data_IF_037897100892
#
_entry.id   IF_037897100892
#
_cell.length_a   1.000
_cell.length_b   1.000
_cell.length_c   1.000
_cell.angle_alpha   90.00
_cell.angle_beta   90.00
_cell.angle_gamma   90.00
#
_symmetry.space_group_name_H-M   'P 1'
#
loop_
_entity.id
_entity.type
_entity.pdbx_description
1 polymer ?
#
# COMPACT_ATOMS: atom_id res chain seq x y z
N UNK A 1 25.29 -18.71 -31.39
CA UNK A 1 24.18 -17.26 -31.23
C UNK A 1 24.93 -16.18 -31.38
N UNK A 2 23.72 -15.71 -32.56
CA UNK A 2 24.15 -14.15 -33.35
C UNK A 2 24.15 -13.16 -32.21
N UNK A 3 24.91 -12.61 -32.42
CA UNK A 3 25.89 -10.97 -31.75
C UNK A 3 24.52 -10.44 -31.48
N UNK A 4 23.85 -10.32 -32.79
CA UNK A 4 22.34 -9.38 -32.86
C UNK A 4 21.22 -9.06 -32.09
N UNK A 5 21.46 -9.96 -30.92
CA UNK A 5 20.62 -10.05 -29.66
C UNK A 5 21.09 -9.08 -28.94
N UNK A 6 22.45 -8.74 -28.85
CA UNK A 6 22.95 -7.57 -27.70
C UNK A 6 22.71 -6.21 -28.10
N UNK A 7 22.70 -5.82 -29.58
CA UNK A 7 22.14 -4.40 -29.85
C UNK A 7 20.73 -4.64 -29.48
N UNK A 8 20.11 -5.20 -30.00
CA UNK A 8 18.40 -5.27 -29.97
C UNK A 8 17.82 -5.01 -28.23
N UNK A 9 18.97 -5.76 -27.61
CA UNK A 9 18.22 -5.97 -25.74
C UNK A 9 18.55 -3.97 -25.48
N UNK A 10 19.66 -3.38 -25.56
CA UNK A 10 20.28 -2.54 -25.21
C UNK A 10 18.94 -1.58 -25.53
N UNK A 11 18.61 -1.66 -27.04
CA UNK A 11 17.66 -0.90 -27.58
C UNK A 11 16.05 -1.28 -26.94
N UNK A 12 15.98 -2.18 -26.59
CA UNK A 12 14.51 -2.66 -25.37
C UNK A 12 14.92 -1.97 -24.44
N UNK A 13 16.09 -2.11 -23.73
CA UNK A 13 16.35 -1.50 -22.15
C UNK A 13 16.02 -0.25 -22.17
N UNK A 14 16.54 1.10 -23.10
CA UNK A 14 16.47 2.43 -23.48
C UNK A 14 15.06 2.51 -24.10
N UNK A 15 14.20 2.20 -24.64
CA UNK A 15 12.64 1.96 -24.61
C UNK A 15 12.19 1.76 -23.91
N UNK A 16 12.30 0.91 -22.65
CA UNK A 16 11.69 0.71 -21.28
C UNK A 16 11.62 1.78 -20.85
N UNK A 17 12.88 2.45 -20.65
CA UNK A 17 13.45 3.71 -19.74
C UNK A 17 12.74 4.80 -20.02
N UNK A 18 12.65 5.24 -21.11
CA UNK A 18 11.99 5.86 -21.90
C UNK A 18 10.54 6.05 -21.21
N UNK A 19 9.53 4.63 -21.75
CA UNK A 19 8.47 4.59 -21.05
C UNK A 19 8.00 4.74 -19.81
N UNK A 20 9.35 4.18 -19.53
CA UNK A 20 9.01 3.63 -17.34
C UNK A 20 7.99 4.86 -16.69
N UNK A 21 7.70 5.99 -17.19
CA UNK A 21 7.47 7.13 -16.31
C UNK A 21 5.94 6.98 -17.21
N UNK A 22 5.46 6.92 -17.99
CA UNK A 22 4.18 6.66 -18.95
C UNK A 22 3.89 5.47 -18.12
N UNK A 23 4.33 4.30 -18.17
CA UNK A 23 4.02 3.08 -17.37
C UNK A 23 3.67 3.42 -15.84
N UNK A 24 4.46 3.91 -15.25
CA UNK A 24 4.16 4.18 -14.16
C UNK A 24 2.94 5.15 -13.53
N UNK A 25 2.44 6.15 -14.66
CA UNK A 25 1.77 6.97 -14.01
C UNK A 25 0.34 6.11 -14.76
N UNK A 26 -0.08 5.42 -15.73
CA UNK A 26 -1.09 4.64 -16.46
C UNK A 26 -1.07 3.73 -15.06
N UNK A 27 -0.51 2.87 -14.35
CA UNK A 27 -0.70 2.03 -13.23
C UNK A 27 -1.45 2.85 -12.06
N UNK A 28 -0.57 4.01 -11.59
CA UNK A 28 -0.69 4.74 -10.85
C UNK A 28 -2.24 5.28 -10.91
N UNK A 29 -2.83 5.43 -12.04
CA UNK A 29 -4.47 5.80 -11.84
C UNK A 29 -5.12 4.69 -12.26
N UNK A 30 -4.88 3.60 -12.76
CA UNK A 30 -5.40 2.23 -12.72
C UNK A 30 -5.11 2.13 -10.74
N UNK A 31 -4.24 1.98 -10.33
CA UNK A 31 -4.06 1.90 -8.56
C UNK A 31 -5.72 2.53 -8.32
N UNK A 32 -5.37 4.04 -8.54
CA UNK A 32 -6.56 5.06 -7.79
C UNK A 32 -7.63 4.64 -7.89
N UNK A 33 -7.94 4.39 -9.33
CA UNK A 33 -9.49 3.90 -9.49
C UNK A 33 -9.60 2.43 -8.42
N UNK A 34 -8.73 1.36 -8.37
CA UNK A 34 -8.98 0.14 -7.31
C UNK A 34 -9.33 0.70 -6.14
N UNK A 35 -8.68 2.43 -5.00
CA UNK A 35 -8.69 2.69 -4.30
C UNK A 35 -10.32 3.45 -4.25
N UNK A 36 -10.62 4.15 -5.03
CA UNK A 36 -11.85 4.69 -5.40
C UNK A 36 -13.19 3.73 -6.05
N UNK A 37 -12.87 2.28 -6.08
CA UNK A 37 -13.77 1.32 -6.38
C UNK A 37 -14.79 1.34 -4.91
N UNK A 38 -15.71 1.47 -4.61
CA UNK A 38 -16.53 1.18 -3.30
C UNK A 38 -16.88 -0.29 -3.30
N UNK A 39 -17.15 -0.81 -4.51
CA UNK A 39 -18.04 -2.44 -4.70
C UNK A 39 -16.48 -3.21 -4.13
N UNK A 40 -15.26 -2.95 -4.41
CA UNK A 40 -13.94 -3.53 -3.79
C UNK A 40 -13.50 -3.12 -2.19
N UNK A 41 -14.56 -2.01 -1.34
CA UNK A 41 -14.09 -1.54 -0.15
C UNK A 41 -13.59 -2.52 0.42
N UNK A 42 -12.23 -1.77 0.96
CA UNK A 42 -11.38 -2.35 2.22
C UNK A 42 -12.20 -2.78 3.32
N UNK A 43 -12.75 -3.96 3.29
CA UNK A 43 -13.40 -4.57 4.48
C UNK A 43 -13.03 -3.84 6.20
N UNK A 44 -13.93 -3.05 6.17
CA UNK A 44 -13.78 -2.19 7.52
C UNK A 44 -13.16 -0.99 7.53
N UNK A 45 -13.44 -0.65 6.41
CA UNK A 45 -12.42 1.37 6.38
C UNK A 45 -14.13 2.08 5.65
N UNK A 46 -14.17 3.04 6.59
CA UNK A 46 -14.87 3.91 6.06
C UNK A 46 -14.65 4.69 4.46
N UNK A 47 -15.88 5.07 4.09
CA UNK A 47 -16.16 5.75 2.83
C UNK A 47 -15.29 7.16 2.81
N UNK A 48 -15.70 7.81 4.03
CA UNK A 48 -15.46 9.08 4.21
C UNK A 48 -14.65 9.19 5.37
N UNK A 49 -13.78 9.99 5.87
CA UNK A 49 -12.83 10.52 7.00
C UNK A 49 -13.39 12.22 7.82
N UNK A 50 -14.25 11.67 8.38
CA UNK A 50 -14.71 13.28 9.27
C UNK A 50 -13.74 14.07 10.35
N UNK A 51 -12.72 13.38 10.73
CA UNK A 51 -11.86 13.79 11.52
C UNK A 51 -11.82 13.52 12.96
N UNK A 52 -13.11 12.22 13.23
CA UNK A 52 -13.48 11.29 14.14
C UNK A 52 -12.88 9.89 14.10
N UNK A 53 -12.71 9.78 13.01
CA UNK A 53 -12.45 8.23 12.94
C UNK A 53 -10.68 7.90 13.04
N UNK A 54 -10.40 6.56 13.76
CA UNK A 54 -8.92 6.28 14.03
C UNK A 54 -8.81 4.95 13.07
N UNK A 55 -7.39 4.90 12.21
CA UNK A 55 -7.29 3.99 11.95
C UNK A 55 -6.86 2.80 13.22
N UNK A 56 -6.91 1.23 13.42
CA UNK A 56 -6.79 0.42 14.12
C UNK A 56 -6.32 -0.84 13.11
N UNK A 57 -4.75 -1.09 13.56
CA UNK A 57 -4.12 -1.75 12.95
C UNK A 57 -3.54 -2.77 13.51
N UNK A 58 -3.84 -4.51 13.76
CA UNK A 58 -3.52 -5.44 14.40
C UNK A 58 -2.72 -6.07 13.50
N UNK A 59 -1.47 -6.65 13.94
CA UNK A 59 -0.72 -7.30 13.13
C UNK A 59 -0.67 -9.11 13.91
N UNK A 60 -0.54 -9.71 13.13
CA UNK A 60 -0.40 -11.52 13.87
C UNK A 60 0.74 -11.77 14.16
N UNK A 61 0.52 -12.61 15.49
CA UNK A 61 1.61 -12.27 16.36
C UNK A 61 3.02 -13.20 15.83
N UNK A 62 2.89 -13.90 14.88
CA UNK A 62 3.96 -14.72 14.09
C UNK A 62 4.30 -13.82 13.09
N UNK A 63 4.02 -12.44 13.02
CA UNK A 63 4.72 -11.55 11.96
C UNK A 63 4.17 -10.08 12.55
N UNK A 64 4.75 -9.97 13.08
CA UNK A 64 4.64 -8.64 14.28
C UNK A 64 5.57 -7.59 13.08
N UNK A 65 5.02 -6.38 13.09
CA UNK A 65 5.55 -5.00 12.46
C UNK A 65 6.56 -4.51 13.52
N UNK A 66 7.65 -3.90 13.56
CA UNK A 66 8.66 -3.37 14.15
C UNK A 66 8.25 -2.82 14.70
N UNK A 67 7.27 -1.42 14.43
CA UNK A 67 7.06 -0.19 14.80
C UNK A 67 5.88 -0.50 15.98
N UNK A 68 4.81 -1.49 15.33
CA UNK A 68 3.28 -1.66 15.93
C UNK A 68 2.91 -3.15 15.84
N UNK A 69 3.87 -3.13 17.45
CA UNK A 69 4.15 -4.66 17.47
C UNK A 69 3.63 -4.93 19.20
N UNK A 70 2.70 -3.93 19.76
CA UNK A 70 2.58 -3.77 21.25
C UNK A 70 1.11 -3.99 21.54
N UNK A 71 0.25 -4.03 20.69
CA UNK A 71 -1.10 -4.76 20.83
C UNK A 71 -1.95 -3.42 19.16
N UNK A 72 -3.00 -2.84 19.49
CA UNK A 72 -3.57 -2.21 18.76
C UNK A 72 -3.46 -0.79 18.53
N UNK A 73 -2.60 -0.71 17.38
CA UNK A 73 -2.07 1.01 17.61
C UNK A 73 -3.45 1.42 16.63
N UNK A 74 -3.85 2.85 17.21
CA UNK A 74 -4.84 3.74 16.48
C UNK A 74 -3.92 4.88 15.46
N UNK A 75 -4.25 5.05 14.23
CA UNK A 75 -3.76 5.84 13.76
C UNK A 75 -4.11 7.27 13.30
N UNK A 76 -4.08 8.77 13.28
CA UNK A 76 -4.27 9.63 12.75
C UNK A 76 -4.31 9.69 11.72
N UNK A 77 -5.06 10.18 10.53
CA UNK A 77 -4.89 10.83 9.29
C UNK A 77 -3.38 11.56 8.73
N UNK A 78 -2.69 11.89 9.64
CA UNK A 78 -1.51 12.46 9.21
C UNK A 78 -0.49 11.23 9.50
N UNK A 79 -1.10 9.93 9.93
CA UNK A 79 0.61 8.76 9.98
C UNK A 79 0.81 8.92 11.25
N UNK A 80 0.53 9.67 12.14
CA UNK A 80 0.98 9.93 13.54
C UNK A 80 0.11 8.73 14.81
N UNK A 81 1.26 8.20 15.49
CA UNK A 81 -0.02 7.68 16.40
C UNK A 81 -0.73 8.38 17.23
N UNK A 82 -2.15 7.98 17.31
CA UNK A 82 -2.91 8.51 18.36
C UNK A 82 -3.28 7.77 19.83
N UNK A 83 -2.46 6.52 19.67
CA UNK A 83 -2.88 5.77 21.24
C UNK A 83 -2.61 4.26 20.58
N UNK A 84 -1.96 3.12 21.78
CA UNK A 84 -2.20 1.78 21.54
C UNK A 84 -3.05 0.97 22.77
N UNK A 85 -3.61 0.49 21.86
CA UNK A 85 -4.45 -0.58 23.10
C UNK A 85 -3.43 -1.97 23.38
N UNK A 86 -2.67 -1.50 24.30
CA UNK A 86 -2.10 -3.32 24.88
C UNK A 86 -2.60 -3.95 25.13
N UNK A 87 -3.50 -3.63 25.93
CA UNK A 87 -4.85 -4.94 26.59
C UNK A 87 -5.57 -5.10 25.73
N UNK A 88 -5.80 -5.45 24.44
CA UNK A 88 -6.22 -5.87 23.48
C UNK A 88 -6.42 -7.07 23.49
N UNK A 89 -7.31 -8.21 24.10
CA UNK A 89 -7.92 -9.35 24.15
C UNK A 89 -8.15 -10.07 23.13
N UNK A 90 -8.69 -9.07 22.11
CA UNK A 90 -9.97 -9.75 21.04
C UNK A 90 -8.87 -10.56 20.21
N UNK A 91 -9.83 -11.51 19.21
CA UNK A 91 -9.73 -12.66 18.38
C UNK A 91 -9.70 -11.51 16.75
N UNK A 92 -8.86 -11.23 15.92
CA UNK A 92 -9.24 -10.82 14.82
C UNK A 92 -9.10 -11.82 13.82
#
# INVERSE_FOLDING_TARGET
MSNELKPISVIAVIALILLAPSIRDALREEAATYVKDSESSHDGLPESWNNSQVMCVMFPSDSPHPKFNSGVTMIQADGTTYGVNSEFNGTG
#
